data_IF_875404759254
#
_entry.id   IF_875404759254
#
_cell.length_a   1.000
_cell.length_b   1.000
_cell.length_c   1.000
_cell.angle_alpha   90.00
_cell.angle_beta   90.00
_cell.angle_gamma   90.00
#
_symmetry.space_group_name_H-M   'P 1'
#
loop_
_entity.id
_entity.type
_entity.pdbx_description
1 polymer ?
#
# COMPACT_ATOMS: atom_id res chain seq x y z
N UNK A 1 -17.31 -10.20 -1.24
CA UNK A 1 -16.60 -11.63 -2.22
C UNK A 1 -15.27 -11.20 -2.36
N UNK A 2 -14.29 -12.12 -1.77
CA UNK A 2 -12.92 -12.31 -1.97
C UNK A 2 -12.38 -12.07 -3.19
N UNK A 3 -11.83 -11.76 -3.56
CA UNK A 3 -11.41 -11.70 -5.00
C UNK A 3 -9.88 -12.92 -4.64
N UNK A 4 -10.33 -13.37 -5.79
CA UNK A 4 -9.27 -14.70 -6.06
C UNK A 4 -8.16 -14.71 -7.26
N UNK A 5 -7.22 -15.87 -7.20
CA UNK A 5 -6.59 -16.14 -7.90
C UNK A 5 -7.08 -16.07 -9.30
N UNK A 6 -8.84 -16.90 -9.26
CA UNK A 6 -8.94 -17.20 -10.31
C UNK A 6 -9.74 -16.42 -11.29
N UNK A 7 -9.70 -15.06 -10.60
CA UNK A 7 -9.81 -13.86 -10.97
C UNK A 7 -9.35 -13.18 -12.17
N UNK A 8 -8.33 -12.98 -11.47
CA UNK A 8 -6.97 -12.35 -11.51
C UNK A 8 -6.42 -13.23 -13.43
N UNK A 9 -6.51 -14.78 -12.99
CA UNK A 9 -6.41 -15.23 -14.36
C UNK A 9 -7.33 -15.28 -15.46
N UNK A 10 -8.22 -15.14 -15.08
CA UNK A 10 -9.85 -14.82 -16.29
C UNK A 10 -9.46 -13.65 -16.36
N UNK A 11 -8.73 -12.32 -16.02
CA UNK A 11 -8.99 -10.58 -16.71
C UNK A 11 -7.50 -11.55 -17.44
N UNK A 12 -6.31 -11.68 -17.21
CA UNK A 12 -5.15 -11.39 -17.81
C UNK A 12 -4.77 -12.83 -18.62
N UNK A 13 -5.91 -13.65 -18.59
CA UNK A 13 -5.85 -14.49 -20.14
C UNK A 13 -4.50 -15.35 -19.26
N UNK A 14 -3.65 -15.31 -18.53
CA UNK A 14 -2.47 -15.85 -17.97
C UNK A 14 -3.11 -17.62 -17.30
N UNK A 15 -2.40 -18.84 -16.81
CA UNK A 15 -2.78 -19.62 -16.11
C UNK A 15 -2.43 -19.30 -14.64
N UNK A 16 -3.46 -19.97 -13.76
CA UNK A 16 -3.61 -20.19 -12.79
C UNK A 16 -2.13 -20.72 -11.66
N UNK A 17 -1.41 -21.16 -12.40
CA UNK A 17 -0.24 -21.58 -11.80
C UNK A 17 1.17 -20.41 -12.54
N UNK A 18 0.87 -19.67 -12.95
CA UNK A 18 1.44 -18.12 -13.57
C UNK A 18 1.37 -17.44 -12.92
N UNK A 19 0.02 -17.09 -12.85
CA UNK A 19 -0.63 -15.98 -12.11
C UNK A 19 0.12 -16.62 -10.38
N UNK A 20 0.25 -17.53 -9.89
CA UNK A 20 0.31 -17.94 -8.47
C UNK A 20 2.06 -17.76 -8.35
N UNK A 21 2.70 -17.94 -9.23
CA UNK A 21 4.40 -17.87 -9.12
C UNK A 21 4.35 -16.52 -9.26
N UNK A 22 3.71 -15.60 -9.84
CA UNK A 22 4.17 -14.34 -9.75
C UNK A 22 4.03 -13.50 -8.80
N UNK A 23 2.58 -13.75 -8.12
CA UNK A 23 2.30 -13.38 -6.69
C UNK A 23 2.91 -13.71 -5.34
N UNK A 24 3.42 -14.71 -5.79
CA UNK A 24 4.25 -15.80 -4.53
C UNK A 24 6.01 -15.34 -4.89
N UNK A 25 5.78 -14.03 -5.58
CA UNK A 25 7.46 -13.46 -6.07
C UNK A 25 8.59 -14.91 -6.56
N UNK A 26 8.21 -15.73 -7.02
CA UNK A 26 8.59 -17.08 -7.85
C UNK A 26 9.25 -16.63 -9.15
N UNK A 27 8.48 -15.85 -9.52
CA UNK A 27 8.94 -15.45 -11.02
C UNK A 27 9.19 -13.96 -11.06
N UNK A 28 10.23 -13.46 -11.88
CA UNK A 28 11.09 -11.90 -11.59
C UNK A 28 10.18 -10.93 -12.08
N UNK A 29 9.75 -10.19 -11.67
CA UNK A 29 8.73 -9.35 -12.09
C UNK A 29 8.80 -8.38 -12.63
N UNK A 30 10.06 -8.45 -13.92
CA UNK A 30 10.23 -7.76 -15.33
C UNK A 30 9.88 -8.71 -16.30
N UNK A 31 9.24 -9.89 -16.24
CA UNK A 31 8.46 -10.24 -17.35
C UNK A 31 7.46 -9.29 -17.88
N UNK A 32 6.84 -9.48 -18.88
CA UNK A 32 5.63 -8.89 -19.76
C UNK A 32 3.94 -9.25 -18.77
N UNK A 33 4.50 -10.69 -18.51
CA UNK A 33 3.06 -11.21 -17.45
C UNK A 33 3.22 -10.96 -15.83
N UNK A 34 4.39 -10.77 -15.73
CA UNK A 34 4.48 -10.35 -14.22
C UNK A 34 3.60 -9.11 -14.17
N UNK A 35 4.67 -8.26 -15.38
CA UNK A 35 3.80 -6.79 -14.86
C UNK A 35 2.07 -6.58 -15.31
N UNK A 36 1.46 -7.65 -16.07
CA UNK A 36 0.42 -7.61 -16.50
C UNK A 36 -0.65 -8.11 -14.97
N UNK A 37 -0.04 -9.31 -14.75
CA UNK A 37 -0.92 -9.57 -13.75
C UNK A 37 -0.87 -8.83 -11.93
N UNK A 38 0.35 -8.35 -12.36
CA UNK A 38 0.63 -7.25 -10.89
C UNK A 38 -0.40 -6.18 -10.91
N UNK A 39 -0.43 -5.19 -12.27
CA UNK A 39 -1.29 -4.45 -12.28
C UNK A 39 -2.05 -4.66 -12.57
N UNK A 40 -3.05 -5.97 -12.95
CA UNK A 40 -4.78 -6.31 -12.37
C UNK A 40 -4.92 -6.66 -11.29
N UNK A 41 -4.01 -7.41 -10.39
CA UNK A 41 -3.88 -7.32 -8.98
C UNK A 41 -4.14 -6.32 -8.50
N UNK A 42 -3.55 -5.50 -8.22
CA UNK A 42 -3.75 -3.98 -8.06
C UNK A 42 -4.81 -3.59 -8.22
N UNK A 43 -5.41 -3.14 -9.34
CA UNK A 43 -6.48 -2.58 -9.72
C UNK A 43 -7.69 -3.69 -9.45
N UNK A 44 -7.73 -4.87 -8.91
CA UNK A 44 -8.80 -5.87 -8.39
C UNK A 44 -8.99 -5.51 -7.12
N UNK A 45 -7.56 -5.30 -6.45
CA UNK A 45 -7.94 -4.67 -5.27
C UNK A 45 -7.62 -6.10 -4.90
N UNK A 46 -6.74 -6.96 -5.08
CA UNK A 46 -6.62 -8.62 -4.52
C UNK A 46 -5.55 -8.53 -3.31
N UNK A 47 -6.00 -8.71 -2.05
CA UNK A 47 -5.73 -8.39 -0.61
C UNK A 47 -4.09 -9.52 -0.39
N UNK A 48 -4.17 -10.61 -0.76
CA UNK A 48 -2.94 -11.09 -0.58
C UNK A 48 -1.71 -10.89 -1.32
N UNK A 49 -1.64 -9.78 -2.73
CA UNK A 49 -0.80 -9.25 -3.07
C UNK A 49 -0.19 -9.47 -2.42
N UNK A 50 0.01 -8.21 -1.28
CA UNK A 50 0.52 -8.15 -0.28
C UNK A 50 1.17 -8.88 0.40
N UNK A 51 0.65 -9.97 0.53
CA UNK A 51 1.48 -10.83 1.70
C UNK A 51 3.24 -11.42 1.50
N UNK A 52 2.91 -11.30 -0.12
CA UNK A 52 4.48 -11.50 -0.51
C UNK A 52 5.40 -10.59 0.03
N UNK A 53 6.71 -10.88 1.21
CA UNK A 53 7.78 -10.62 1.61
C UNK A 53 8.08 -9.73 0.19
N UNK A 54 8.47 -7.98 0.37
CA UNK A 54 9.14 -7.60 -1.33
C UNK A 54 10.36 -8.21 -1.31
N UNK A 55 10.63 -8.10 -2.68
CA UNK A 55 11.74 -8.34 -3.23
C UNK A 55 12.96 -7.35 -2.67
N UNK A 56 14.55 -7.58 -2.72
CA UNK A 56 14.95 -6.80 -2.41
C UNK A 56 14.76 -5.34 -3.27
N UNK A 57 14.57 -5.74 -4.70
CA UNK A 57 14.98 -4.67 -5.86
C UNK A 57 13.06 -4.34 -5.78
N UNK A 58 11.92 -4.43 -5.13
CA UNK A 58 10.80 -3.89 -5.43
C UNK A 58 10.46 -2.25 -5.12
N UNK A 59 10.52 -1.54 -5.93
CA UNK A 59 9.90 -0.22 -5.45
C UNK A 59 8.66 -0.35 -4.78
N UNK A 60 8.65 -0.07 -3.75
CA UNK A 60 7.46 0.39 -2.56
C UNK A 60 6.96 1.69 -2.91
N UNK A 61 5.41 1.17 -2.28
CA UNK A 61 4.45 2.96 -2.35
C UNK A 61 4.10 2.96 -1.10
N UNK A 62 4.79 4.17 -0.41
CA UNK A 62 4.68 4.43 1.03
C UNK A 62 3.66 5.70 0.41
N UNK A 63 2.71 5.34 1.45
CA UNK A 63 1.37 6.90 1.76
C UNK A 63 2.06 7.31 3.20
N UNK A 64 2.14 8.48 3.44
CA UNK A 64 2.14 9.60 4.21
C UNK A 64 0.94 10.15 4.58
N UNK A 65 0.26 9.37 5.68
CA UNK A 65 -1.04 10.08 5.73
C UNK A 65 -0.96 11.29 6.96
N UNK A 66 -1.50 12.09 6.79
CA UNK A 66 -1.81 13.27 7.57
C UNK A 66 -2.89 13.73 7.69
N UNK A 67 -3.66 14.87 8.21
CA UNK A 67 -4.57 15.75 8.36
C UNK A 67 -3.93 16.78 7.48
N UNK A 68 -4.67 17.99 7.55
CA UNK A 68 -4.97 18.89 6.59
C UNK A 68 -4.21 20.38 7.66
N UNK A 69 -3.32 20.30 7.10
CA UNK A 69 -2.29 21.62 7.88
C UNK A 69 -1.67 22.17 6.90
N UNK A 70 -1.74 23.80 6.93
CA UNK A 70 -0.95 24.95 6.26
C UNK A 70 0.43 25.47 6.67
N UNK A 71 1.12 24.48 7.83
CA UNK A 71 2.52 25.03 8.32
C UNK A 71 3.97 24.69 7.76
N UNK A 72 4.78 25.20 7.46
CA UNK A 72 5.86 25.16 7.09
C UNK A 72 6.73 23.71 7.81
N UNK A 73 6.34 23.29 8.88
CA UNK A 73 7.11 22.21 9.01
C UNK A 73 6.39 20.45 8.65
N UNK A 74 5.07 20.67 7.86
CA UNK A 74 4.54 19.59 7.19
C UNK A 74 5.64 19.68 5.85
N UNK A 75 5.93 20.35 5.46
CA UNK A 75 6.62 20.84 3.87
C UNK A 75 8.38 20.03 4.71
N UNK A 76 9.00 20.30 5.75
CA UNK A 76 10.22 19.95 6.29
C UNK A 76 9.49 18.34 6.48
N UNK A 77 8.34 17.93 7.29
CA UNK A 77 8.60 16.45 7.45
C UNK A 77 8.06 15.79 6.05
N UNK A 78 8.00 15.94 5.13
CA UNK A 78 7.55 15.51 4.05
C UNK A 78 8.86 15.55 3.17
N UNK A 79 9.99 16.37 2.99
CA UNK A 79 10.81 16.26 2.01
C UNK A 79 11.85 15.35 3.43
N UNK A 80 11.86 15.60 4.46
CA UNK A 80 12.53 14.30 4.93
C UNK A 80 12.40 12.62 4.98
N UNK A 81 10.85 12.78 4.76
CA UNK A 81 10.29 11.30 4.48
C UNK A 81 10.63 11.06 2.68
N UNK A 82 10.35 12.10 2.03
CA UNK A 82 10.65 12.15 0.43
C UNK A 82 12.36 11.66 0.07
N UNK A 83 13.20 12.26 0.92
CA UNK A 83 14.15 11.95 0.72
C UNK A 83 14.56 10.10 1.12
N UNK A 84 14.58 10.13 2.07
CA UNK A 84 14.59 8.88 2.64
C UNK A 84 14.01 7.62 1.71
N UNK A 85 12.64 7.47 1.01
CA UNK A 85 12.35 7.21 0.35
C UNK A 85 13.14 7.05 -1.54
N UNK A 86 13.11 7.83 -1.75
CA UNK A 86 14.36 8.14 -2.66
C UNK A 86 15.35 8.04 -3.00
N UNK A 87 16.07 7.84 -2.02
CA UNK A 87 17.77 7.16 -1.63
C UNK A 87 17.74 5.50 -1.60
N UNK A 88 16.31 5.05 -1.27
CA UNK A 88 16.28 4.02 -1.15
C UNK A 88 15.30 3.46 -2.88
N UNK A 89 15.19 4.25 -3.58
CA UNK A 89 14.00 4.05 -4.91
C UNK A 89 12.80 3.39 -4.34
N UNK A 90 12.15 3.66 -3.70
CA UNK A 90 10.24 4.11 -2.94
C UNK A 90 10.34 5.29 -3.24
N UNK A 91 8.51 5.15 -3.79
CA UNK A 91 7.82 6.22 -3.57
C UNK A 91 6.85 7.05 -2.49
N UNK A 92 7.09 8.22 -2.59
CA UNK A 92 5.76 8.74 -1.43
C UNK A 92 4.93 9.55 -1.97
N UNK A 93 3.86 9.29 -1.30
CA UNK A 93 2.90 9.69 -2.14
C UNK A 93 2.07 10.49 -0.38
N UNK A 94 1.46 11.77 -0.55
CA UNK A 94 0.63 12.42 0.40
C UNK A 94 -0.57 12.07 0.37
N UNK A 95 -1.21 11.67 1.25
CA UNK A 95 -2.81 11.68 1.35
C UNK A 95 -3.35 12.44 3.15
N UNK A 96 -4.15 13.37 2.84
CA UNK A 96 -4.96 14.21 3.76
C UNK A 96 -6.29 13.68 3.86
N UNK A 97 -6.42 13.22 5.39
CA UNK A 97 -7.53 12.54 5.56
C UNK A 97 -8.75 13.46 5.89
N UNK A 98 -9.61 13.12 5.27
CA UNK A 98 -11.24 13.47 5.39
C UNK A 98 -11.61 14.11 6.75
N UNK A 99 -11.95 15.31 7.44
CA UNK A 99 -12.99 15.13 8.67
C UNK A 99 -13.93 14.06 9.04
N UNK A 100 -14.77 14.20 7.63
CA UNK A 100 -16.49 13.99 8.02
C UNK A 100 -16.68 12.32 7.60
N UNK A 101 -15.19 11.46 7.45
CA UNK A 101 -15.41 10.26 7.06
C UNK A 101 -14.72 8.94 8.19
N UNK A 102 -14.96 7.92 8.64
CA UNK A 102 -14.04 7.22 9.25
C UNK A 102 -12.83 7.15 9.06
N UNK A 103 -11.89 7.61 9.82
CA UNK A 103 -10.58 7.04 9.17
C UNK A 103 -10.21 5.89 9.10
N UNK A 104 -10.70 4.79 10.16
CA UNK A 104 -10.38 3.39 9.66
C UNK A 104 -10.76 3.13 8.05
N UNK A 105 -12.06 3.30 7.65
CA UNK A 105 -12.77 3.11 6.39
C UNK A 105 -11.85 3.63 5.37
N UNK A 106 -10.81 5.15 5.84
CA UNK A 106 -10.27 5.81 4.80
C UNK A 106 -8.92 4.89 4.34
N UNK A 107 -8.17 3.98 5.50
CA UNK A 107 -7.29 3.97 5.62
C UNK A 107 -7.43 2.21 5.11
N UNK A 108 -8.21 1.82 5.12
CA UNK A 108 -8.63 0.50 4.25
C UNK A 108 -8.75 0.65 3.00
N UNK A 109 -8.92 1.66 2.68
CA UNK A 109 -9.58 1.96 1.05
C UNK A 109 -8.03 2.10 0.44
N UNK A 110 -7.01 3.13 1.33
CA UNK A 110 -5.83 3.29 0.75
C UNK A 110 -4.91 2.15 0.93
N UNK A 111 -4.87 1.28 1.68
CA UNK A 111 -4.42 -0.01 1.92
C UNK A 111 -4.27 -1.06 0.91
N UNK A 112 -5.32 -0.49 -0.62
CA UNK A 112 -5.44 -1.48 -1.38
C UNK A 112 -4.32 -0.93 -2.65
N UNK A 113 -4.23 0.46 -2.69
CA UNK A 113 -3.05 1.12 -3.53
C UNK A 113 -1.82 1.58 -2.76
N UNK A 114 -1.64 0.79 -1.71
CA UNK A 114 0.15 1.38 -0.92
C UNK A 114 0.37 0.19 -0.83
N UNK A 115 1.97 0.26 -0.59
CA UNK A 115 2.53 -0.98 0.24
C UNK A 115 2.31 -0.63 1.97
N UNK A 116 2.26 0.71 2.52
CA UNK A 116 2.41 0.91 3.74
C UNK A 116 2.14 2.67 4.19
N UNK A 117 1.93 2.57 5.63
CA UNK A 117 1.60 3.79 5.98
C UNK A 117 2.59 4.45 6.91
N UNK A 118 3.32 5.80 6.79
CA UNK A 118 3.54 6.47 7.90
C UNK A 118 2.18 7.37 8.14
N UNK A 119 1.94 7.12 9.76
CA UNK A 119 0.92 8.11 9.87
C UNK A 119 1.40 9.27 10.71
N UNK A 120 0.99 10.30 10.32
CA UNK A 120 1.22 11.62 10.99
C UNK A 120 0.12 12.08 11.63
N UNK A 121 -0.54 11.90 12.68
CA UNK A 121 -2.00 12.29 12.81
C UNK A 121 -1.83 12.89 14.42
N UNK A 122 -1.43 13.86 14.82
CA UNK A 122 -1.01 14.22 16.37
C UNK A 122 -2.23 14.56 16.83
N UNK A 123 -3.44 14.68 16.08
CA UNK A 123 -4.68 14.66 17.10
C UNK A 123 -5.25 13.77 17.51
N UNK A 124 -4.89 12.33 17.33
CA UNK A 124 -5.77 11.36 17.51
C UNK A 124 -5.04 10.67 18.99
N UNK A 125 -5.47 10.11 19.71
CA UNK A 125 -5.05 9.49 20.59
C UNK A 125 -4.96 7.87 20.20
N UNK A 126 -3.97 7.34 21.85
CA UNK A 126 -3.87 6.19 21.81
C UNK A 126 -4.96 4.69 21.32
N UNK A 127 -6.37 5.20 21.76
CA UNK A 127 -7.30 4.07 21.73
C UNK A 127 -7.78 4.18 20.12
N UNK A 128 -7.67 5.76 19.29
CA UNK A 128 -7.57 5.76 17.67
C UNK A 128 -6.51 5.06 16.97
N UNK A 129 -5.41 5.14 17.53
CA UNK A 129 -4.13 4.82 16.64
C UNK A 129 -4.23 3.33 17.00
N UNK A 130 -4.67 2.38 18.33
CA UNK A 130 -5.10 0.86 18.60
C UNK A 130 -6.35 0.77 17.55
N UNK A 131 -7.38 0.93 17.56
CA UNK A 131 -8.42 0.61 16.78
C UNK A 131 -7.95 0.76 15.15
N UNK A 132 -7.17 2.07 14.55
CA UNK A 132 -6.19 1.86 13.14
C UNK A 132 -5.54 0.54 13.33
N UNK A 133 -4.68 -0.07 13.66
CA UNK A 133 -4.20 -0.99 14.00
C UNK A 133 -4.38 -2.12 13.89
N UNK A 134 -5.38 -2.32 14.84
CA UNK A 134 -6.96 -4.11 14.76
C UNK A 134 -7.10 -3.77 13.51
N UNK A 135 -7.87 -2.97 13.08
CA UNK A 135 -8.24 -2.75 11.22
C UNK A 135 -7.99 -2.97 10.30
N UNK A 136 -6.38 -2.69 9.92
CA UNK A 136 -5.87 -2.77 9.10
C UNK A 136 -4.68 -4.70 9.47
N UNK A 137 -4.85 -4.77 10.51
CA UNK A 137 -4.37 -6.22 10.90
C UNK A 137 -3.14 -6.60 9.87
N UNK A 138 -1.81 -7.01 10.21
CA UNK A 138 -0.79 -7.05 9.43
C UNK A 138 -0.21 -6.25 8.21
N UNK A 139 -0.86 -5.03 8.13
CA UNK A 139 -0.54 -4.05 6.83
C UNK A 139 0.82 -3.07 7.47
N UNK A 140 1.61 -3.03 7.04
CA UNK A 140 2.79 -2.46 7.41
C UNK A 140 2.43 -0.86 7.49
N UNK A 141 2.54 -0.32 9.12
CA UNK A 141 2.19 1.10 9.42
C UNK A 141 3.48 1.40 10.87
N UNK A 142 3.46 2.58 10.32
CA UNK A 142 4.61 3.43 11.05
C UNK A 142 4.09 4.67 11.94
N UNK A 143 4.38 5.13 13.30
CA UNK A 143 3.13 6.15 13.66
C UNK A 143 4.30 6.83 14.37
#
# INVERSE_FOLDING_TARGET
MSIGLKEISNITGYSLSTVSRVLSNKISGNSKSAKDILSTAREIGYSKYRETAPSPNRILDIALITQHYSEEFYAYLYAGFDKVCSENNHSLTIHSLRYNSSITKQLKYLSQYHDGFILFLPTLDANNYRQIKESLSNYPVIS
#
